data_IF_260001325481
#
_entry.id   IF_260001325481
#
_cell.length_a   1.000
_cell.length_b   1.000
_cell.length_c   1.000
_cell.angle_alpha   90.00
_cell.angle_beta   90.00
_cell.angle_gamma   90.00
#
_symmetry.space_group_name_H-M   'P 1'
#
loop_
_entity.id
_entity.type
_entity.pdbx_description
1 polymer ?
#
# COMPACT_ATOMS: atom_id res chain seq x y z
N UNK A 1 22.79 -11.43 17.96
CA UNK A 1 22.37 -11.39 16.27
C UNK A 1 23.09 -11.38 15.24
N UNK A 2 22.86 -12.17 14.77
CA UNK A 2 23.85 -12.69 13.12
C UNK A 2 23.72 -11.67 12.41
N UNK A 3 24.05 -10.64 12.38
CA UNK A 3 24.04 -9.55 11.20
C UNK A 3 25.11 -9.83 10.14
N UNK A 4 24.75 -9.68 9.16
CA UNK A 4 25.71 -10.19 7.57
C UNK A 4 25.92 -8.47 6.71
N UNK A 5 26.81 -8.09 6.43
CA UNK A 5 27.17 -7.09 5.82
C UNK A 5 27.54 -8.24 4.47
N UNK A 6 26.81 -7.92 3.31
CA UNK A 6 26.77 -9.32 1.99
C UNK A 6 26.80 -7.81 0.91
N UNK A 7 28.06 -8.06 -0.04
CA UNK A 7 29.06 -7.39 -0.78
C UNK A 7 27.81 -7.37 -2.28
N UNK A 8 27.64 -6.34 -2.59
CA UNK A 8 26.46 -6.61 -3.71
C UNK A 8 27.13 -6.00 -5.19
N UNK A 9 26.47 -5.66 -6.09
CA UNK A 9 26.76 -4.65 -7.14
C UNK A 9 25.68 -3.66 -7.38
N UNK A 10 26.35 -2.31 -7.35
CA UNK A 10 25.12 -1.33 -8.06
C UNK A 10 23.99 -2.05 -9.09
N UNK A 11 22.87 -1.59 -8.87
CA UNK A 11 22.38 -1.58 -10.42
C UNK A 11 22.05 0.11 -10.64
N UNK A 12 22.21 0.29 -12.30
CA UNK A 12 22.05 1.26 -13.17
C UNK A 12 20.78 2.18 -13.02
N UNK A 13 19.82 1.35 -13.03
CA UNK A 13 18.55 1.71 -13.14
C UNK A 13 17.57 1.67 -12.68
N UNK A 14 18.02 1.62 -10.64
CA UNK A 14 17.23 1.87 -9.33
C UNK A 14 16.77 3.94 -9.17
N UNK A 15 16.67 4.05 -10.48
CA UNK A 15 16.01 5.67 -10.05
C UNK A 15 14.67 5.65 -9.88
N UNK A 16 14.35 6.17 -8.77
CA UNK A 16 13.20 6.18 -8.57
C UNK A 16 12.17 7.71 -9.48
N UNK A 17 10.55 7.26 -9.79
CA UNK A 17 10.03 8.17 -10.38
C UNK A 17 9.67 9.05 -9.15
N UNK A 18 8.47 10.19 -9.34
CA UNK A 18 7.79 10.92 -8.20
C UNK A 18 7.22 9.93 -7.84
N UNK A 19 6.61 8.82 -7.84
CA UNK A 19 5.80 7.84 -7.10
C UNK A 19 6.72 6.51 -6.78
N UNK A 20 7.80 6.61 -6.39
CA UNK A 20 8.77 5.98 -6.24
C UNK A 20 9.14 4.69 -7.30
N UNK A 21 10.31 4.01 -7.27
CA UNK A 21 10.30 3.00 -8.22
C UNK A 21 9.56 1.76 -8.52
N UNK A 22 9.17 1.79 -9.88
CA UNK A 22 8.36 0.93 -10.41
C UNK A 22 9.85 0.27 -11.49
N UNK A 23 9.05 -1.29 -11.43
CA UNK A 23 9.82 -2.32 -12.47
C UNK A 23 8.99 -3.65 -12.35
N UNK A 24 8.77 -4.52 -13.62
CA UNK A 24 8.21 -5.89 -13.49
C UNK A 24 8.62 -6.86 -12.55
N UNK A 25 8.03 -7.52 -11.90
CA UNK A 25 8.54 -8.47 -11.05
C UNK A 25 9.79 -9.16 -10.85
N UNK A 26 9.85 -9.54 -12.00
CA UNK A 26 11.04 -10.43 -12.16
C UNK A 26 12.33 -9.65 -12.61
N UNK A 27 12.56 -8.30 -12.52
CA UNK A 27 13.52 -7.72 -12.08
C UNK A 27 13.97 -7.18 -10.80
N UNK A 28 12.83 -6.95 -9.85
CA UNK A 28 12.91 -7.23 -8.67
C UNK A 28 13.33 -8.59 -7.73
N UNK A 29 13.08 -9.92 -8.17
CA UNK A 29 12.88 -11.00 -8.26
C UNK A 29 14.88 -11.27 -8.58
N UNK A 30 15.49 -10.56 -8.97
CA UNK A 30 16.95 -10.70 -9.51
C UNK A 30 17.65 -10.36 -7.80
N UNK A 31 18.65 -11.15 -7.91
CA UNK A 31 19.33 -11.36 -6.23
C UNK A 31 20.48 -9.77 -6.20
N UNK A 32 19.70 -9.20 -5.07
CA UNK A 32 20.30 -7.93 -4.57
C UNK A 32 19.61 -6.61 -4.99
N UNK A 33 18.77 -6.80 -6.25
CA UNK A 33 18.19 -6.50 -6.28
C UNK A 33 17.11 -5.03 -5.68
N UNK A 34 15.73 -5.85 -4.65
CA UNK A 34 15.47 -5.44 -3.85
C UNK A 34 16.13 -4.77 -2.68
N UNK A 35 16.84 -5.31 -1.90
CA UNK A 35 18.16 -5.21 -0.78
C UNK A 35 18.91 -4.19 -1.23
N UNK A 36 19.61 -3.80 -2.52
CA UNK A 36 20.18 -2.35 -2.86
C UNK A 36 19.50 -1.46 -3.18
N UNK A 37 18.05 -1.57 -3.38
CA UNK A 37 17.23 -0.25 -3.35
C UNK A 37 16.82 0.13 -1.90
N UNK A 38 16.14 -1.32 -1.35
CA UNK A 38 16.37 -0.70 0.71
C UNK A 38 17.40 -0.02 1.39
N UNK A 39 18.58 -0.83 1.14
CA UNK A 39 19.99 0.12 1.65
C UNK A 39 19.92 1.09 1.28
N UNK A 40 19.85 1.83 -0.44
CA UNK A 40 20.22 2.64 -0.53
C UNK A 40 19.03 4.15 0.20
N UNK A 41 17.73 3.13 0.29
CA UNK A 41 17.19 4.39 1.04
C UNK A 41 17.50 4.43 2.47
N UNK A 42 18.16 3.69 3.05
CA UNK A 42 18.39 3.69 4.67
C UNK A 42 19.31 4.44 4.48
N UNK A 43 20.42 4.14 3.78
CA UNK A 43 21.91 5.22 3.77
C UNK A 43 21.55 6.26 3.56
N UNK A 44 20.49 7.09 2.64
CA UNK A 44 20.30 7.76 2.08
C UNK A 44 19.52 8.96 3.20
N UNK A 45 18.77 8.10 4.95
CA UNK A 45 18.37 8.68 5.52
C UNK A 45 19.09 9.10 6.83
N UNK A 46 19.31 9.80 7.98
CA UNK A 46 20.06 10.55 9.02
C UNK A 46 18.72 10.48 10.32
N UNK A 47 19.27 10.04 11.34
CA UNK A 47 18.71 10.14 12.47
C UNK A 47 17.25 9.20 12.78
N UNK A 48 17.50 8.06 11.91
CA UNK A 48 16.22 7.14 11.95
C UNK A 48 16.07 6.11 12.94
N UNK A 49 17.54 5.73 13.75
CA UNK A 49 18.27 5.11 14.63
C UNK A 49 17.23 5.07 15.93
N UNK A 50 17.17 3.87 16.57
CA UNK A 50 15.91 3.23 17.39
C UNK A 50 14.21 4.08 16.92
N UNK A 51 14.15 4.72 15.79
CA UNK A 51 12.67 4.69 15.60
C UNK A 51 11.93 4.14 15.19
N UNK A 52 10.59 4.14 14.64
CA UNK A 52 9.80 3.62 14.01
C UNK A 52 9.64 3.87 12.24
N UNK A 53 9.57 2.77 11.67
CA UNK A 53 9.34 3.25 10.30
C UNK A 53 7.93 2.17 10.02
N UNK A 54 6.70 2.72 9.16
CA UNK A 54 5.33 1.90 8.98
C UNK A 54 6.03 1.00 7.41
N UNK A 55 5.53 0.38 7.58
CA UNK A 55 5.68 -0.78 6.37
C UNK A 55 4.61 -1.81 6.04
N UNK A 56 4.19 -1.45 4.69
CA UNK A 56 3.21 -2.18 4.17
C UNK A 56 2.59 -1.85 2.69
N UNK A 57 1.70 -2.32 1.99
CA UNK A 57 1.64 -2.40 0.35
C UNK A 57 0.27 -2.73 0.19
N UNK A 58 0.19 -2.66 -1.12
CA UNK A 58 -1.22 -2.99 -1.75
C UNK A 58 -1.96 -4.49 -2.28
N UNK A 59 -1.05 -5.26 -1.57
CA UNK A 59 -1.17 -6.61 -1.46
C UNK A 59 -0.88 -7.64 -3.04
N UNK A 60 0.18 -6.39 -3.77
CA UNK A 60 0.28 -7.28 -5.16
C UNK A 60 1.42 -8.21 -4.90
N UNK A 61 1.33 -9.27 -5.87
CA UNK A 61 2.32 -10.27 -5.64
C UNK A 61 4.02 -9.93 -4.99
N UNK A 62 4.42 -10.47 -4.53
CA UNK A 62 6.13 -10.04 -4.50
C UNK A 62 5.82 -9.45 -2.98
N UNK A 63 4.89 -8.53 -2.84
CA UNK A 63 4.83 -7.97 -1.70
C UNK A 63 5.35 -8.68 0.00
N UNK A 64 4.66 -9.39 0.16
CA UNK A 64 5.09 -10.68 1.32
C UNK A 64 6.08 -10.90 1.40
N UNK A 65 7.09 -11.25 0.43
CA UNK A 65 8.87 -11.76 0.22
C UNK A 65 9.14 -10.53 0.87
N UNK A 66 8.92 -9.38 0.04
CA UNK A 66 9.75 -7.70 0.04
C UNK A 66 9.28 -7.26 1.42
N UNK A 67 7.99 -7.67 2.31
CA UNK A 67 8.08 -7.42 3.57
C UNK A 67 8.93 -8.47 4.19
N UNK A 68 9.36 -9.17 4.19
CA UNK A 68 10.07 -10.26 5.12
C UNK A 68 11.41 -9.28 4.85
N UNK A 69 12.24 -9.28 3.61
CA UNK A 69 13.27 -8.51 3.64
C UNK A 69 13.68 -7.25 4.44
N UNK A 70 12.88 -6.30 4.15
CA UNK A 70 12.93 -5.36 4.71
C UNK A 70 12.72 -5.03 5.98
N UNK A 71 12.06 -6.12 6.64
CA UNK A 71 11.93 -6.17 8.08
C UNK A 71 13.32 -6.92 8.63
N UNK A 72 13.99 -7.64 8.06
CA UNK A 72 15.48 -8.08 8.32
C UNK A 72 16.50 -6.88 8.18
N UNK A 73 16.40 -6.36 6.95
CA UNK A 73 17.21 -5.36 6.59
C UNK A 73 16.65 -4.03 7.99
N UNK A 74 15.35 -3.24 7.80
CA UNK A 74 15.47 -2.74 9.11
C UNK A 74 16.39 -3.34 10.46
N UNK A 75 15.81 -4.14 11.01
CA UNK A 75 16.66 -4.68 12.25
C UNK A 75 17.72 -4.46 12.09
N UNK A 76 18.41 -4.85 10.73
CA UNK A 76 20.53 -5.27 11.02
C UNK A 76 20.77 -3.15 10.87
N UNK A 77 19.80 -2.26 10.16
CA UNK A 77 19.91 -1.47 10.34
C UNK A 77 19.78 -0.06 11.40
N UNK A 78 19.15 -0.88 12.23
CA UNK A 78 18.92 -0.20 13.89
C UNK A 78 17.93 0.75 13.92
N UNK A 79 16.66 0.48 12.78
CA UNK A 79 15.22 0.57 13.28
C UNK A 79 14.78 0.16 14.53
N UNK A 80 14.03 0.88 15.67
CA UNK A 80 13.70 0.48 16.70
C UNK A 80 12.44 -0.35 16.59
N UNK A 81 11.59 0.36 15.82
CA UNK A 81 10.21 -0.39 15.45
C UNK A 81 9.54 -0.11 13.86
N UNK A 82 8.92 -1.00 13.84
CA UNK A 82 8.15 -1.22 12.64
C UNK A 82 6.73 -1.94 12.59
N UNK A 83 6.39 -0.46 12.26
CA UNK A 83 4.40 -1.19 11.84
C UNK A 83 4.34 -1.57 10.82
N UNK A 84 3.69 -2.55 10.96
CA UNK A 84 3.20 -3.68 9.37
C UNK A 84 2.09 -3.57 9.52
N UNK A 85 1.14 -3.56 8.07
CA UNK A 85 -0.29 -4.06 8.26
C UNK A 85 -0.71 -5.43 8.52
N UNK A 86 -1.80 -5.92 8.44
CA UNK A 86 -2.07 -7.05 8.93
C UNK A 86 -1.93 -8.12 7.56
N UNK A 87 -1.26 -9.25 7.22
CA UNK A 87 -1.08 -10.02 6.27
C UNK A 87 0.11 -8.78 5.08
N UNK A 88 0.78 -8.03 5.21
CA UNK A 88 1.10 -6.79 4.34
C UNK A 88 0.24 -5.83 4.08
N UNK A 89 -0.92 -5.68 4.16
CA UNK A 89 -1.90 -5.07 3.47
C UNK A 89 -1.82 -3.83 4.03
N UNK A 90 -1.97 -2.61 3.11
CA UNK A 90 -2.13 -1.27 3.96
C UNK A 90 -1.91 -0.07 2.39
N UNK A 91 -3.21 0.41 2.63
CA UNK A 91 -3.16 1.48 1.34
C UNK A 91 -2.58 3.00 1.19
N UNK A 92 -2.07 3.19 0.40
CA UNK A 92 -1.41 4.76 0.49
C UNK A 92 -1.91 6.10 1.46
N UNK A 93 -3.14 5.65 1.73
CA UNK A 93 -3.65 6.38 2.35
C UNK A 93 -3.89 6.24 3.65
N UNK A 94 -3.61 4.71 3.93
CA UNK A 94 -3.62 4.58 5.56
C UNK A 94 -2.17 4.72 5.92
N UNK A 95 -1.37 4.54 5.00
CA UNK A 95 0.14 4.46 5.42
C UNK A 95 0.42 5.77 6.09
N UNK A 96 0.18 6.88 5.38
CA UNK A 96 0.41 8.10 5.40
C UNK A 96 -0.71 9.04 6.80
N UNK A 97 -1.89 8.55 7.35
CA UNK A 97 -2.16 8.70 8.26
C UNK A 97 -1.60 7.92 9.28
N UNK A 98 -0.90 6.86 9.22
CA UNK A 98 -0.83 5.76 10.52
C UNK A 98 1.12 6.35 10.87
N UNK A 99 1.87 7.23 9.32
CA UNK A 99 2.71 7.41 10.19
C UNK A 99 2.71 8.43 10.52
N UNK A 100 1.69 9.52 10.48
CA UNK A 100 1.81 10.63 11.44
C UNK A 100 0.87 10.43 12.45
N UNK A 101 -0.20 9.94 12.31
CA UNK A 101 -0.58 9.84 13.54
C UNK A 101 0.27 9.15 14.76
N UNK A 102 1.54 8.12 14.23
CA UNK A 102 2.81 7.52 14.83
C UNK A 102 3.76 8.36 15.44
N UNK A 103 3.57 9.15 14.48
CA UNK A 103 4.99 10.50 14.66
C UNK A 103 6.05 9.51 13.99
N UNK A 104 5.91 8.53 13.20
CA UNK A 104 6.84 7.80 12.60
C UNK A 104 7.79 8.50 11.86
N UNK A 105 9.21 7.67 11.55
CA UNK A 105 10.50 8.66 11.08
C UNK A 105 9.84 8.90 9.11
N UNK A 106 8.96 7.65 9.03
CA UNK A 106 8.47 7.48 7.45
C UNK A 106 8.04 5.89 7.44
N UNK A 107 7.70 5.59 6.16
CA UNK A 107 7.37 4.64 5.68
C UNK A 107 7.87 3.81 4.52
N UNK A 108 8.07 2.26 4.20
CA UNK A 108 7.92 1.94 2.98
C UNK A 108 6.87 1.90 2.44
N UNK A 109 6.17 1.93 1.44
CA UNK A 109 4.85 1.53 0.38
C UNK A 109 5.55 0.54 -0.55
N UNK A 110 5.04 -0.62 -0.43
CA UNK A 110 4.87 -1.62 -1.71
C UNK A 110 3.99 -1.84 -2.64
N UNK A 111 4.26 -0.87 -3.70
CA UNK A 111 2.86 -0.58 -4.70
C UNK A 111 3.28 -0.13 -5.96
N UNK A 112 2.95 -0.40 -7.03
CA UNK A 112 2.91 0.45 -8.17
C UNK A 112 1.69 0.98 -8.93
N UNK A 113 1.24 1.22 -7.65
CA UNK A 113 -0.30 2.23 -7.93
C UNK A 113 -1.20 1.35 -9.02
N UNK A 114 -2.28 2.17 -9.65
CA UNK A 114 -2.47 1.34 -10.77
C UNK A 114 -2.01 0.58 -11.89
N UNK A 115 -0.48 0.10 -11.98
CA UNK A 115 -0.01 -0.97 -12.75
C UNK A 115 -0.50 -2.34 -12.22
N UNK A 116 -0.69 -2.75 -13.01
CA UNK A 116 -0.96 -4.29 -12.95
C UNK A 116 -0.15 -5.28 -11.91
N UNK A 117 -0.45 -6.31 -11.44
CA UNK A 117 0.18 -6.81 -10.44
C UNK A 117 0.50 -8.69 -11.22
N UNK A 118 0.23 -9.64 -9.95
CA UNK A 118 0.68 -10.81 -10.44
C UNK A 118 2.67 -11.18 -10.79
N UNK A 119 2.65 -12.62 -11.32
CA UNK A 119 4.36 -12.91 -11.88
C UNK A 119 4.71 -11.96 -12.42
N UNK A 120 4.35 -11.66 -13.49
CA UNK A 120 4.37 -11.38 -15.10
C UNK A 120 4.18 -9.67 -14.89
N UNK A 121 3.70 -9.43 -13.83
CA UNK A 121 3.19 -7.87 -13.36
C UNK A 121 4.58 -6.73 -13.24
N UNK A 122 3.93 -5.24 -12.39
CA UNK A 122 5.06 -4.66 -11.89
C UNK A 122 4.40 -4.35 -10.48
N UNK A 123 6.12 -4.65 -9.82
CA UNK A 123 6.18 -4.49 -8.29
C UNK A 123 6.51 -2.98 -7.98
N UNK A 124 6.35 -2.24 -7.31
CA UNK A 124 7.33 -1.17 -6.75
C UNK A 124 7.16 -0.93 -5.25
N UNK A 125 8.48 0.05 -5.09
CA UNK A 125 9.06 0.33 -3.46
C UNK A 125 8.76 2.01 -3.81
N UNK A 126 8.37 2.87 -2.86
CA UNK A 126 7.81 4.17 -2.32
C UNK A 126 8.48 4.26 -1.04
N UNK A 127 9.27 6.12 -0.52
CA UNK A 127 9.46 5.87 0.50
C UNK A 127 8.68 7.66 0.26
N UNK A 128 7.62 7.30 1.95
CA UNK A 128 6.98 8.44 2.48
C UNK A 128 7.83 8.97 3.97
N UNK A 129 8.18 10.26 3.68
CA UNK A 129 8.85 11.15 4.77
C UNK A 129 7.66 11.40 5.94
N UNK A 130 8.21 11.59 7.13
CA UNK A 130 7.78 12.13 8.46
C UNK A 130 6.74 12.74 8.22
N UNK A 131 6.43 13.33 7.56
CA UNK A 131 4.96 14.09 7.46
C UNK A 131 3.61 13.57 6.75
N UNK A 132 4.37 11.98 6.40
CA UNK A 132 3.05 10.85 5.91
C UNK A 132 3.21 10.80 3.91
N UNK A 133 3.55 12.25 3.51
CA UNK A 133 3.60 12.51 2.05
C UNK A 133 4.68 11.50 1.59
N UNK A 134 4.83 11.47 -0.02
CA UNK A 134 5.83 10.63 -0.49
C UNK A 134 7.31 11.73 -0.15
N UNK A 135 8.21 10.74 -0.62
CA UNK A 135 9.85 11.63 -0.50
C UNK A 135 9.86 12.62 -1.66
N UNK A 136 10.44 13.69 -1.19
CA UNK A 136 10.33 14.93 -1.90
C UNK A 136 12.14 14.90 -2.91
N UNK A 137 11.98 15.49 -4.00
CA UNK A 137 13.16 15.01 -4.97
C UNK A 137 14.47 15.02 -4.17
N UNK A 138 14.79 15.89 -3.63
CA UNK A 138 16.03 15.80 -2.57
C UNK A 138 16.22 14.30 -2.37
N UNK A 139 15.36 13.86 -1.86
CA UNK A 139 15.86 12.49 -0.89
C UNK A 139 15.54 11.38 -1.82
N UNK A 140 14.81 11.23 -3.08
CA UNK A 140 14.78 10.33 -4.15
C UNK A 140 16.03 10.35 -4.64
N UNK A 141 16.68 11.57 -5.34
CA UNK A 141 17.87 11.91 -6.05
C UNK A 141 19.18 11.00 -5.16
N UNK A 142 19.04 11.13 -3.57
CA UNK A 142 20.74 10.77 -2.76
C UNK A 142 20.01 9.31 -3.00
N UNK A 143 18.70 8.72 -2.97
CA UNK A 143 19.02 7.69 -2.63
C UNK A 143 19.20 6.86 -4.39
N UNK A 144 19.31 7.53 -5.51
CA UNK A 144 19.89 6.89 -6.98
C UNK A 144 21.02 7.03 -6.91
N UNK A 145 21.07 8.28 -6.43
CA UNK A 145 22.75 8.26 -6.12
C UNK A 145 23.66 7.18 -5.86
N UNK A 146 22.81 7.14 -4.38
CA UNK A 146 23.64 6.12 -3.42
C UNK A 146 23.25 4.33 -4.17
N UNK A 147 22.13 4.45 -4.86
CA UNK A 147 22.25 2.87 -5.49
C UNK A 147 23.07 2.60 -6.59
N UNK A 148 23.63 3.79 -7.44
CA UNK A 148 25.16 3.64 -8.39
C UNK A 148 25.89 3.39 -7.96
N UNK A 149 26.10 3.25 -6.81
CA UNK A 149 27.85 3.14 -6.09
C UNK A 149 27.38 2.48 -4.78
N UNK A 150 26.23 1.75 -4.45
CA UNK A 150 26.37 0.80 -3.28
C UNK A 150 27.37 -0.47 -3.65
N UNK A 151 27.98 -1.00 -2.79
CA UNK A 151 28.91 -2.14 -2.81
C UNK A 151 28.48 -2.77 -1.23
N UNK A 152 27.82 -2.64 -0.69
CA UNK A 152 27.28 -3.78 0.39
C UNK A 152 25.62 -3.24 1.05
N UNK A 153 25.31 -4.41 1.57
CA UNK A 153 23.94 -4.15 2.58
C UNK A 153 24.31 -4.98 3.76
N UNK A 154 23.13 -4.37 4.87
CA UNK A 154 23.27 -5.16 5.90
C UNK A 154 22.15 -6.34 6.00
N UNK A 155 21.70 -6.89 6.08
CA UNK A 155 20.62 -7.99 7.01
C UNK A 155 20.89 -8.47 8.03
N UNK A 156 19.20 -8.96 8.49
CA UNK A 156 19.77 -10.23 9.63
C UNK A 156 19.08 -11.19 9.29
N UNK A 157 20.22 -12.29 9.58
CA UNK A 157 19.55 -14.10 9.46
C UNK A 157 19.09 -14.11 10.57
N UNK A 158 17.50 -14.39 9.93
CA UNK A 158 16.30 -14.69 11.09
C UNK A 158 14.94 -14.84 10.16
N UNK A 159 14.29 -16.28 10.71
CA UNK A 159 13.13 -16.40 9.96
C UNK A 159 12.38 -15.94 9.80
N UNK A 160 11.46 -16.08 8.58
CA UNK A 160 10.50 -15.21 8.73
C UNK A 160 9.11 -14.93 9.41
N UNK A 161 8.88 -13.70 10.13
CA UNK A 161 7.60 -13.64 10.42
C UNK A 161 5.76 -13.71 10.03
N UNK A 162 5.10 -14.68 11.01
CA UNK A 162 3.55 -14.39 10.61
C UNK A 162 3.31 -12.93 10.22
N UNK A 163 3.03 -12.70 8.98
CA UNK A 163 2.06 -11.34 8.91
C UNK A 163 0.62 -11.59 9.28
N UNK A 164 -0.25 -12.70 9.11
CA UNK A 164 -1.87 -12.59 9.17
C UNK A 164 -1.98 -12.39 10.81
N UNK A 165 -0.99 -12.96 12.14
CA UNK A 165 -1.84 -12.32 13.30
C UNK A 165 -1.20 -11.29 13.79
N UNK A 166 -2.27 -10.19 14.24
CA UNK A 166 -1.79 -9.11 14.85
C UNK A 166 -1.49 -9.29 16.41
N UNK A 167 -0.65 -8.13 16.46
CA UNK A 167 0.39 -8.62 17.83
C UNK A 167 2.13 -7.88 17.64
N UNK A 168 2.43 -7.98 18.61
CA UNK A 168 3.52 -7.82 18.48
C UNK A 168 4.83 -8.75 18.47
N UNK A 169 5.92 -8.83 17.92
CA UNK A 169 6.88 -9.62 17.19
C UNK A 169 8.08 -9.13 17.81
N UNK A 170 9.21 -10.03 17.84
CA UNK A 170 10.44 -9.49 17.85
C UNK A 170 11.23 -9.72 17.07
N UNK A 171 12.50 -9.05 16.35
CA UNK A 171 13.51 -9.46 15.22
C UNK A 171 14.72 -8.84 15.68
N UNK A 172 15.78 -9.96 16.23
CA UNK A 172 16.56 -9.09 16.40
C UNK A 172 16.40 -8.20 17.59
N UNK A 173 16.56 -6.75 17.44
CA UNK A 173 17.18 -5.71 18.41
C UNK A 173 15.40 -4.97 18.02
N UNK A 174 15.10 -4.92 16.55
CA UNK A 174 13.73 -4.69 16.37
C UNK A 174 12.80 -5.28 16.69
N UNK A 175 11.33 -3.97 17.23
CA UNK A 175 10.35 -4.34 17.67
C UNK A 175 9.53 -4.38 16.23
N UNK A 176 8.52 -5.31 16.53
CA UNK A 176 7.76 -5.53 14.87
C UNK A 176 6.35 -5.50 16.08
N UNK A 177 5.39 -4.56 14.95
CA UNK A 177 3.85 -4.56 15.30
C UNK A 177 3.06 -4.94 14.04
N UNK A 178 2.49 -5.78 13.68
CA UNK A 178 1.56 -5.94 12.91
C UNK A 178 0.02 -5.46 13.34
N UNK A 179 -0.81 -4.53 12.89
CA UNK A 179 -1.24 -3.60 12.82
C UNK A 179 -2.54 -4.22 11.74
N UNK A 180 -3.77 -4.16 12.42
CA UNK A 180 -5.21 -3.43 11.51
C UNK A 180 -4.71 -1.80 11.29
N UNK A 181 -4.51 -1.96 9.65
CA UNK A 181 -4.20 -1.10 9.08
C UNK A 181 -5.97 0.13 8.64
N UNK A 182 -6.49 -0.99 8.29
CA UNK A 182 -7.65 0.05 8.00
C UNK A 182 -8.79 0.32 9.09
N UNK A 183 -8.34 0.39 10.87
CA UNK A 183 -8.96 1.33 11.83
C UNK A 183 -8.53 2.26 11.76
N UNK A 184 -7.57 2.69 12.25
CA UNK A 184 -6.94 4.01 12.21
C UNK A 184 -7.21 5.09 11.11
N UNK A 185 -7.43 4.69 9.54
CA UNK A 185 -8.18 5.09 8.96
C UNK A 185 -9.20 5.50 8.98
N UNK A 186 -10.02 4.91 9.28
CA UNK A 186 -11.90 4.69 9.37
C UNK A 186 -11.95 5.69 10.48
N UNK A 187 -11.20 5.36 11.72
CA UNK A 187 -11.05 6.96 12.38
C UNK A 187 -11.24 8.09 12.27
N UNK A 188 -10.04 8.14 11.13
CA UNK A 188 -9.47 9.49 10.79
C UNK A 188 -11.20 10.08 9.81
N UNK A 189 -11.26 8.98 9.05
CA UNK A 189 -12.10 9.64 8.02
C UNK A 189 -13.92 9.86 8.64
N UNK A 190 -14.25 9.34 9.70
CA UNK A 190 -14.83 9.47 11.05
C UNK A 190 -14.88 10.75 12.04
N UNK A 191 -13.84 11.04 12.04
CA UNK A 191 -13.14 12.48 12.06
C UNK A 191 -13.84 13.59 11.25
N UNK A 192 -13.15 13.26 9.91
CA UNK A 192 -13.56 14.28 8.91
C UNK A 192 -15.24 14.25 8.21
N UNK A 193 -15.77 13.33 8.26
CA UNK A 193 -17.10 13.45 7.24
C UNK A 193 -18.22 12.78 8.65
N UNK A 194 -19.34 13.21 8.87
CA UNK A 194 -20.54 12.81 9.04
C UNK A 194 -21.23 11.83 9.24
N UNK A 195 -20.35 10.76 9.77
CA UNK A 195 -20.97 9.40 9.37
C UNK A 195 -22.09 9.22 9.98
N UNK A 196 -22.95 9.71 10.79
CA UNK A 196 -24.57 9.67 10.92
C UNK A 196 -25.48 10.08 10.07
N UNK A 197 -24.93 11.14 9.44
CA UNK A 197 -26.00 11.65 8.15
C UNK A 197 -25.47 10.32 6.69
N UNK A 198 -24.22 10.05 6.92
CA UNK A 198 -23.86 9.31 5.36
C UNK A 198 -24.74 8.38 5.76
N UNK A 199 -24.83 7.40 7.03
CA UNK A 199 -25.44 6.17 7.14
C UNK A 199 -26.82 6.20 7.58
N UNK A 200 -27.41 7.35 7.60
CA UNK A 200 -28.81 7.57 7.73
C UNK A 200 -29.01 7.72 6.21
N UNK A 201 -28.53 8.15 4.88
CA UNK A 201 -28.29 7.91 3.30
C UNK A 201 -28.27 6.65 2.94
N UNK A 202 -27.07 5.76 3.73
CA UNK A 202 -26.74 4.58 2.85
C UNK A 202 -27.94 3.17 3.54
N UNK A 203 -28.55 3.81 4.63
CA UNK A 203 -29.61 2.65 5.22
C UNK A 203 -31.31 3.16 5.21
N UNK A 204 -31.47 4.04 4.33
CA UNK A 204 -32.62 4.65 4.03
C UNK A 204 -33.50 3.68 3.09
N UNK A 205 -32.63 3.15 2.37
CA UNK A 205 -33.24 2.27 1.66
C UNK A 205 -33.69 2.96 -0.56
N UNK A 206 -33.24 4.65 -0.10
CA UNK A 206 -33.23 5.62 -1.37
C UNK A 206 -32.30 6.16 -1.80
N UNK A 207 -31.22 5.72 -1.79
CA UNK A 207 -29.93 5.97 -2.27
C UNK A 207 -29.05 4.42 -2.69
N UNK A 208 -28.98 3.78 -4.08
CA UNK A 208 -28.28 3.18 -3.97
C UNK A 208 -26.87 3.42 -4.42
N UNK A 209 -25.83 2.84 -3.92
CA UNK A 209 -24.63 2.56 -4.36
C UNK A 209 -23.53 1.34 -4.70
N UNK A 210 -22.37 1.45 -5.47
CA UNK A 210 -21.22 0.47 -5.28
C UNK A 210 -20.20 1.07 -5.55
N UNK A 211 -19.15 0.22 -4.92
CA UNK A 211 -18.23 0.83 -5.22
C UNK A 211 -16.77 -0.62 -5.39
N UNK A 212 -16.60 -0.34 -6.51
CA UNK A 212 -15.51 -1.11 -6.96
C UNK A 212 -14.17 -1.06 -6.63
N UNK A 213 -13.60 -2.01 -5.89
CA UNK A 213 -12.09 -2.21 -5.11
C UNK A 213 -10.72 -2.60 -6.25
N UNK A 214 -11.73 -3.53 -7.40
CA UNK A 214 -10.28 -3.87 -8.36
C UNK A 214 -9.58 -5.27 -7.73
N UNK A 215 -10.29 -5.82 -7.04
CA UNK A 215 -9.39 -6.86 -6.42
C UNK A 215 -8.08 -6.49 -5.26
N UNK A 216 -8.14 -5.13 -5.22
CA UNK A 216 -6.96 -4.92 -4.81
C UNK A 216 -7.47 -4.22 -3.17
N UNK A 217 -6.53 -2.93 -2.73
CA UNK A 217 -6.40 -3.05 -1.49
C UNK A 217 -7.30 -2.07 -0.63
N UNK A 218 -7.85 -1.63 -1.02
CA UNK A 218 -8.89 -0.79 -0.88
C UNK A 218 -10.47 -1.52 -0.24
N UNK A 219 -10.53 -2.56 -0.93
CA UNK A 219 -11.38 -3.75 -0.33
C UNK A 219 -11.80 -4.01 1.23
N UNK A 220 -10.91 -4.08 1.68
CA UNK A 220 -10.96 -4.37 3.28
C UNK A 220 -11.38 -2.44 4.00
N UNK A 221 -10.92 -1.75 3.37
CA UNK A 221 -11.45 -0.47 3.80
C UNK A 221 -13.22 -0.13 3.23
N UNK A 222 -13.12 -0.26 2.43
CA UNK A 222 -14.37 -0.45 1.66
C UNK A 222 -15.50 -1.29 2.42
N UNK A 223 -15.35 -2.29 2.58
CA UNK A 223 -16.36 -3.60 3.64
C UNK A 223 -16.23 -2.96 5.01
N UNK A 224 -15.24 -2.39 5.47
CA UNK A 224 -15.31 -1.86 6.68
C UNK A 224 -15.94 -0.80 6.78
N UNK A 225 -15.85 0.65 6.12
CA UNK A 225 -16.30 1.94 5.68
C UNK A 225 -17.46 1.51 5.40
N UNK A 226 -18.14 1.13 4.37
CA UNK A 226 -19.14 1.49 3.79
C UNK A 226 -20.23 0.24 4.28
N UNK A 227 -20.55 -1.00 4.15
CA UNK A 227 -20.84 -2.14 4.71
C UNK A 227 -21.20 -2.05 6.35
N UNK A 228 -20.05 -2.13 6.70
CA UNK A 228 -20.00 -2.60 8.32
C UNK A 228 -20.41 -1.44 9.43
N UNK A 229 -19.23 -0.27 8.84
CA UNK A 229 -19.68 1.35 9.75
C UNK A 229 -20.69 1.85 9.24
N UNK A 230 -21.18 2.20 8.05
CA UNK A 230 -21.75 3.31 7.57
C UNK A 230 -23.28 2.43 6.97
N UNK A 231 -23.25 0.59 6.83
CA UNK A 231 -24.71 0.46 6.82
C UNK A 231 -25.26 0.11 5.38
N UNK A 232 -24.29 0.17 4.37
CA UNK A 232 -24.53 0.13 3.18
C UNK A 232 -24.98 -1.43 2.99
N UNK A 233 -26.29 -1.93 2.07
CA UNK A 233 -26.49 -3.07 1.90
C UNK A 233 -25.02 -4.10 1.32
N UNK A 234 -24.79 -5.36 2.00
CA UNK A 234 -24.06 -6.08 1.39
C UNK A 234 -23.88 -6.63 0.17
N UNK A 235 -23.06 -6.76 -0.71
CA UNK A 235 -22.57 -6.16 -2.05
C UNK A 235 -22.71 -5.08 -2.65
N UNK A 236 -22.66 -4.02 -2.00
CA UNK A 236 -21.74 -2.43 -2.32
C UNK A 236 -20.61 -2.58 -2.52
N UNK A 237 -20.18 -3.45 -1.87
CA UNK A 237 -18.66 -3.20 -2.67
C UNK A 237 -18.20 -4.57 -3.60
N UNK A 238 -17.68 -3.99 -4.80
CA UNK A 238 -17.51 -5.38 -5.94
C UNK A 238 -16.35 -5.13 -5.46
N UNK A 239 -15.62 -6.67 -6.30
CA UNK A 239 -14.23 -7.13 -6.03
C UNK A 239 -13.13 -6.54 -4.25
N UNK A 240 -13.99 -6.77 -3.76
CA UNK A 240 -13.33 -6.23 -1.85
C UNK A 240 -12.43 -7.57 -1.67
N UNK A 241 -11.73 -8.15 -2.43
CA UNK A 241 -10.95 -9.09 -2.10
C UNK A 241 -9.64 -8.30 -2.13
N UNK A 242 -8.35 -8.45 -1.79
CA UNK A 242 -7.09 -8.58 -2.53
C UNK A 242 -6.25 -9.63 -2.95
N UNK A 243 -6.63 -9.32 -4.42
CA UNK A 243 -5.62 -10.33 -5.19
C UNK A 243 -3.98 -10.15 -5.48
N UNK A 244 -3.26 -10.99 -5.26
CA UNK A 244 -1.96 -10.69 -5.70
C UNK A 244 -1.53 -10.15 -7.04
N UNK A 245 -2.26 -10.95 -7.92
CA UNK A 245 -2.52 -10.41 -9.29
C UNK A 245 -3.68 -9.45 -10.16
N UNK A 246 -4.35 -8.68 -8.96
CA UNK A 246 -5.34 -8.15 -8.99
C UNK A 246 -7.06 -8.76 -9.78
N UNK A 247 -7.18 -10.11 -9.84
CA UNK A 247 -7.71 -10.72 -10.41
C UNK A 247 -7.54 -10.88 -12.17
N UNK A 248 -6.33 -10.89 -12.56
CA UNK A 248 -5.42 -10.63 -13.71
C UNK A 248 -6.22 -9.11 -14.66
N UNK A 249 -6.57 -8.87 -14.32
CA UNK A 249 -6.85 -6.86 -14.40
C UNK A 249 -6.10 -6.07 -13.95
N UNK A 250 -6.46 -5.06 -14.45
CA UNK A 250 -5.46 -3.50 -14.44
C UNK A 250 -6.25 -2.62 -13.47
N UNK A 251 -5.50 -2.61 -11.97
CA UNK A 251 -6.73 -2.00 -10.98
C UNK A 251 -6.17 -0.25 -11.28
N UNK A 252 -6.61 0.28 -12.46
CA UNK A 252 -6.70 1.51 -12.81
C UNK A 252 -8.65 1.87 -12.89
N UNK A 253 -8.66 3.01 -12.14
CA UNK A 253 -10.07 2.92 -12.15
C UNK A 253 -10.15 3.99 -13.49
N UNK A 254 -10.61 4.05 -14.77
CA UNK A 254 -11.65 4.09 -16.09
C UNK A 254 -12.03 3.87 -16.89
N UNK A 255 -13.10 4.82 -17.84
CA UNK A 255 -14.07 3.46 -18.64
C UNK A 255 -13.68 2.03 -19.34
N UNK A 256 -12.60 2.05 -19.25
CA UNK A 256 -11.95 0.78 -19.85
C UNK A 256 -11.91 -0.26 -18.85
N UNK A 257 -10.87 -0.04 -18.23
CA UNK A 257 -10.71 -0.95 -16.78
C UNK A 257 -11.67 -1.80 -15.63
N UNK A 258 -12.53 -0.44 -15.78
CA UNK A 258 -13.86 -0.70 -14.40
C UNK A 258 -15.29 -0.72 -15.77
N UNK A 259 -15.00 -1.92 -16.26
CA UNK A 259 -15.67 -1.69 -17.24
C UNK A 259 -17.18 -2.32 -16.40
N UNK A 260 -16.74 -3.45 -15.58
CA UNK A 260 -18.19 -3.94 -15.19
C UNK A 260 -18.95 -3.04 -14.57
N UNK A 261 -18.37 -2.28 -13.63
CA UNK A 261 -18.74 -1.12 -12.74
C UNK A 261 -19.29 -0.33 -13.91
N UNK A 262 -18.92 0.33 -14.94
CA UNK A 262 -20.14 0.92 -15.82
C UNK A 262 -20.79 0.37 -16.61
N UNK A 263 -21.06 -1.16 -17.10
CA UNK A 263 -22.07 -1.68 -17.19
C UNK A 263 -23.03 -2.00 -16.09
N UNK A 264 -22.89 -1.77 -14.91
CA UNK A 264 -23.73 -1.48 -13.69
C UNK A 264 -24.55 -0.48 -13.21
N UNK A 265 -23.43 0.65 -13.99
CA UNK A 265 -24.35 2.11 -13.81
C UNK A 265 -24.99 2.24 -15.17
N UNK A 266 -24.65 1.97 -16.49
CA UNK A 266 -25.68 2.07 -17.43
C UNK A 266 -26.77 0.83 -17.27
N UNK A 267 -26.74 0.18 -16.51
CA UNK A 267 -28.08 -1.05 -16.73
C UNK A 267 -29.63 -0.24 -16.18
N UNK A 268 -30.73 -0.80 -16.46
CA UNK A 268 -32.23 -0.20 -16.12
C UNK A 268 -32.23 -0.45 -14.51
N UNK A 269 -31.43 -1.35 -13.49
CA UNK A 269 -31.79 -0.89 -12.19
C UNK A 269 -29.97 -0.45 -11.76
N UNK A 270 -29.58 0.47 -12.35
CA UNK A 270 -28.72 0.74 -12.27
C UNK A 270 -28.52 1.35 -10.73
N UNK A 271 -27.73 1.75 -9.77
CA UNK A 271 -27.57 2.80 -8.10
C UNK A 271 -27.30 3.83 -8.85
N UNK A 272 -27.47 5.00 -7.52
CA UNK A 272 -27.69 6.38 -8.04
C UNK A 272 -25.83 7.04 -8.06
N UNK A 273 -25.10 5.84 -7.33
CA UNK A 273 -23.57 6.46 -7.34
C UNK A 273 -22.72 5.11 -7.63
N UNK A 274 -21.86 5.36 -8.34
CA UNK A 274 -20.70 4.63 -8.34
C UNK A 274 -19.12 5.15 -8.01
N UNK A 275 -18.20 4.33 -7.53
CA UNK A 275 -17.12 4.62 -7.32
C UNK A 275 -16.29 3.27 -7.52
N UNK A 276 -14.86 3.65 -8.14
CA UNK A 276 -13.79 2.48 -8.45
C UNK A 276 -12.73 3.28 -7.90
N UNK A 277 -11.52 2.48 -7.31
CA UNK A 277 -10.48 2.54 -6.56
C UNK A 277 -9.25 2.28 -7.40
N UNK A 278 -8.06 2.50 -7.75
CA UNK A 278 -6.56 2.41 -8.53
C UNK A 278 -6.28 1.46 -7.49
N UNK A 279 -5.01 0.58 -7.23
CA UNK A 279 -4.89 -0.55 -6.75
C UNK A 279 -3.83 0.11 -5.48
N UNK A 280 -3.77 1.25 -5.18
CA UNK A 280 -3.42 1.67 -4.15
C UNK A 280 -4.09 2.99 -3.11
N UNK A 281 -5.46 3.08 -3.79
CA UNK A 281 -6.66 3.97 -3.04
C UNK A 281 -6.31 5.57 -3.02
N UNK A 282 -5.55 5.55 -4.17
CA UNK A 282 -4.91 7.17 -4.19
C UNK A 282 -5.79 7.77 -5.41
N UNK A 283 -6.09 7.39 -6.45
CA UNK A 283 -7.27 7.65 -7.50
C UNK A 283 -8.39 7.16 -7.47
N UNK A 284 -9.38 8.24 -7.25
CA UNK A 284 -10.89 7.31 -7.31
C UNK A 284 -11.65 8.02 -8.56
N UNK A 285 -11.93 7.76 -9.81
CA UNK A 285 -13.19 8.50 -10.41
C UNK A 285 -14.21 8.22 -9.84
N UNK A 286 -15.23 9.26 -9.77
CA UNK A 286 -16.40 9.60 -9.87
C UNK A 286 -17.25 9.00 -10.75
N UNK A 287 -17.98 7.84 -11.08
CA UNK A 287 -19.36 8.22 -12.24
C UNK A 287 -21.07 7.84 -10.87
N UNK A 288 -21.30 9.15 -11.78
CA UNK A 288 -22.83 9.64 -10.98
C UNK A 288 -23.81 8.67 -12.32
N UNK A 289 -24.59 8.25 -12.19
CA UNK A 289 -25.58 7.48 -13.12
C UNK A 289 -26.32 9.51 -13.99
N UNK A 290 -25.93 10.12 -13.51
CA UNK A 290 -26.40 11.07 -14.51
C UNK A 290 -25.58 12.14 -15.68
N UNK A 291 -23.97 11.51 -14.91
CA UNK A 291 -23.01 11.54 -16.30
C UNK A 291 -23.00 10.28 -17.37
N UNK A 292 -23.24 9.17 -16.74
CA UNK A 292 -23.72 8.02 -17.48
C UNK A 292 -24.39 8.43 -18.76
N UNK A 293 -25.60 8.66 -18.55
CA UNK A 293 -26.83 8.24 -19.21
C UNK A 293 -26.46 9.65 -20.82
N UNK A 294 -25.69 10.52 -20.31
CA UNK A 294 -25.61 11.55 -21.53
C UNK A 294 -23.70 11.01 -22.31
N UNK A 295 -23.51 10.11 -22.10
CA UNK A 295 -21.86 9.60 -23.29
C UNK A 295 -22.99 8.56 -23.91
#
# INVERSE_FOLDING_TARGET
MNIRTISTKPFTDQKPGTSGLRKAVTVFQQPHYLENFVQSIFDSLEGYESKTLVLGGDGRYYNRQAIQIILKMAAANGFGRVLVGRGGIMSTPAASCIIRKNQAFGGIVLSASHNPGGPEGDFGVKYNVTNGGPAPEKVTEAIYARSQVIDTYKILEAPDLDLDDLGQFQLGSLAIEVIDSVEPYMQLMESLFDFDRIRELLSSGKFGMCMDSLHAVTGPYAHAILEQRLGAPVGTVLNGMPLEDFGGGHPDPNLVYAHDLVEILYGEDAPDFGAASDGDGVANPLLDNSIAREL
#
